data_IF_998636208295
#
_entry.id   IF_998636208295
#
_cell.length_a   1.000
_cell.length_b   1.000
_cell.length_c   1.000
_cell.angle_alpha   90.00
_cell.angle_beta   90.00
_cell.angle_gamma   90.00
#
_symmetry.space_group_name_H-M   'P 1'
#
loop_
_entity.id
_entity.type
_entity.pdbx_description
1 polymer ?
#
# COMPACT_ATOMS: atom_id res chain seq x y z
N UNK A 1 22.70 5.16 7.48
CA UNK A 1 23.55 5.00 6.06
C UNK A 1 21.91 4.08 5.48
N UNK A 2 22.14 2.44 5.92
CA UNK A 2 21.27 1.53 5.33
C UNK A 2 19.91 1.82 5.54
N UNK A 3 19.45 2.51 6.78
CA UNK A 3 17.74 2.55 6.83
C UNK A 3 17.35 3.90 6.18
N UNK A 4 18.44 4.69 5.75
CA UNK A 4 17.61 5.65 4.84
C UNK A 4 17.73 5.63 3.36
N UNK A 5 18.08 4.63 2.89
CA UNK A 5 18.23 4.05 1.51
C UNK A 5 16.45 3.12 1.40
N UNK A 6 16.45 2.80 2.47
CA UNK A 6 14.83 1.31 2.90
C UNK A 6 13.97 2.71 3.21
N UNK A 7 13.75 3.62 3.48
CA UNK A 7 13.05 5.04 3.75
C UNK A 7 12.83 5.87 2.70
N UNK A 8 13.61 5.98 1.59
CA UNK A 8 13.96 6.62 0.57
C UNK A 8 13.23 5.59 -0.73
N UNK A 9 13.30 4.19 -0.23
CA UNK A 9 12.47 3.63 -1.79
C UNK A 9 11.20 3.26 -1.34
N UNK A 10 10.45 3.43 0.18
CA UNK A 10 9.32 2.91 0.75
C UNK A 10 8.66 4.53 0.08
N UNK A 11 9.51 5.40 0.46
CA UNK A 11 8.72 6.88 0.20
C UNK A 11 8.03 7.43 -1.32
N UNK A 12 9.08 6.75 -2.38
CA UNK A 12 9.17 6.54 -3.65
C UNK A 12 7.56 5.70 -4.05
N UNK A 13 7.80 4.56 -3.51
CA UNK A 13 6.52 3.86 -3.82
C UNK A 13 5.06 4.38 -3.08
N UNK A 14 5.31 4.92 -1.62
CA UNK A 14 4.12 5.51 -1.07
C UNK A 14 3.69 7.01 -2.19
N UNK A 15 4.01 7.80 -2.59
CA UNK A 15 4.37 8.83 -3.63
C UNK A 15 3.59 7.87 -5.12
N UNK A 16 4.06 6.90 -5.52
CA UNK A 16 2.65 6.35 -6.58
C UNK A 16 1.53 5.66 -5.75
N UNK A 17 1.50 5.26 -4.94
CA UNK A 17 0.20 4.68 -4.39
C UNK A 17 -0.18 5.72 -3.77
N UNK A 18 -0.09 7.15 -2.86
CA UNK A 18 -1.03 8.50 -3.22
C UNK A 18 -1.73 8.74 -4.38
N UNK A 19 -0.59 8.71 -5.94
CA UNK A 19 -1.03 9.37 -7.00
C UNK A 19 -2.50 8.25 -7.56
N UNK A 20 -2.42 6.94 -7.45
CA UNK A 20 -3.41 5.97 -7.96
C UNK A 20 -4.49 5.79 -6.81
N UNK A 21 -4.41 6.23 -5.45
CA UNK A 21 -5.62 6.38 -4.66
C UNK A 21 -6.26 7.68 -4.71
N UNK A 22 -5.72 8.92 -5.44
CA UNK A 22 -6.39 9.51 -5.75
C UNK A 22 -7.06 9.90 -6.93
N UNK A 23 -6.42 8.55 -7.93
CA UNK A 23 -7.32 8.72 -9.32
C UNK A 23 -8.42 7.61 -8.92
N UNK A 24 -8.40 7.08 -8.54
CA UNK A 24 -9.01 6.02 -8.09
C UNK A 24 -10.60 6.66 -7.62
N UNK A 25 -10.04 7.37 -6.44
CA UNK A 25 -11.14 8.10 -5.65
C UNK A 25 -11.69 9.67 -6.62
N UNK A 26 -10.82 10.09 -7.70
CA UNK A 26 -11.76 10.98 -8.63
C UNK A 26 -12.71 9.77 -9.40
N UNK A 27 -12.64 8.45 -9.89
CA UNK A 27 -13.11 8.11 -10.42
C UNK A 27 -14.54 7.79 -10.11
N UNK A 28 -14.64 7.91 -8.62
CA UNK A 28 -15.43 7.67 -8.21
C UNK A 28 -16.17 5.72 -7.35
N UNK A 29 -14.78 5.20 -7.81
CA UNK A 29 -14.71 3.85 -7.24
C UNK A 29 -14.09 3.64 -5.89
N UNK A 30 -14.17 4.85 -5.16
CA UNK A 30 -13.34 4.54 -3.67
C UNK A 30 -14.04 3.87 -2.56
N UNK A 31 -15.03 3.21 -2.98
CA UNK A 31 -16.17 2.39 -2.00
C UNK A 31 -15.22 0.82 -1.87
N UNK A 32 -14.88 0.42 -3.46
CA UNK A 32 -14.83 -0.84 -3.49
C UNK A 32 -12.80 -0.79 -2.90
N UNK A 33 -12.15 0.02 -2.82
CA UNK A 33 -10.63 0.33 -2.69
C UNK A 33 -10.73 0.19 -0.72
N UNK A 34 -11.29 0.87 0.06
CA UNK A 34 -11.52 1.13 1.62
C UNK A 34 -12.16 0.01 1.74
N UNK A 35 -12.88 -0.85 1.15
CA UNK A 35 -12.98 -2.28 1.36
C UNK A 35 -11.90 -3.37 1.72
N UNK A 36 -11.19 -3.71 0.41
CA UNK A 36 -9.98 -4.14 0.34
C UNK A 36 -8.75 -3.72 1.36
N UNK A 37 -8.30 -2.54 1.69
CA UNK A 37 -7.92 -2.12 2.46
C UNK A 37 -7.69 -2.09 3.90
N UNK A 38 -9.05 -2.01 4.29
CA UNK A 38 -9.47 -2.28 5.55
C UNK A 38 -8.41 -4.00 5.80
N UNK A 39 -9.60 -4.70 5.02
CA UNK A 39 -9.02 -6.22 5.20
C UNK A 39 -7.57 -6.89 4.90
N UNK A 40 -6.82 -6.12 4.74
CA UNK A 40 -5.31 -6.14 4.47
C UNK A 40 -4.57 -5.39 5.69
N UNK A 41 -5.19 -4.03 6.01
CA UNK A 41 -4.84 -3.55 7.12
C UNK A 41 -4.53 -4.53 8.24
N UNK A 42 -5.55 -5.64 8.67
CA UNK A 42 -5.29 -6.38 9.84
C UNK A 42 -3.92 -7.60 9.71
N UNK A 43 -3.88 -8.15 8.75
CA UNK A 43 -2.32 -8.89 8.96
C UNK A 43 -1.32 -8.17 8.70
N UNK A 44 -1.35 -6.85 7.77
CA UNK A 44 -0.09 -5.98 7.99
C UNK A 44 -0.22 -5.66 9.10
N UNK A 45 -0.97 -4.99 9.76
CA UNK A 45 -0.48 -4.93 11.93
C UNK A 45 0.10 -6.06 12.28
N UNK A 46 -0.38 -6.88 12.27
CA UNK A 46 0.63 -8.36 12.59
C UNK A 46 1.62 -8.58 12.42
N UNK A 47 2.18 -7.78 10.95
CA UNK A 47 3.26 -8.27 10.33
C UNK A 47 3.84 -6.63 10.70
N UNK A 48 4.13 -5.82 11.20
CA UNK A 48 4.05 -4.68 11.46
C UNK A 48 4.80 -4.97 12.92
N UNK A 49 3.73 -5.45 14.12
CA UNK A 49 4.26 -5.77 14.78
C UNK A 49 5.42 -6.32 15.80
N UNK A 50 4.85 -7.84 14.78
CA UNK A 50 6.13 -8.98 14.86
C UNK A 50 7.76 -8.37 13.99
N UNK A 51 7.81 -7.97 13.03
CA UNK A 51 9.14 -6.85 12.41
C UNK A 51 9.71 -5.77 13.64
N UNK A 52 8.58 -5.04 13.79
CA UNK A 52 8.88 -3.56 14.86
C UNK A 52 9.81 -4.29 16.54
N UNK A 53 9.12 -5.21 17.09
CA UNK A 53 9.49 -5.94 18.35
C UNK A 53 11.29 -6.93 17.97
N UNK A 54 10.98 -7.07 16.91
CA UNK A 54 12.37 -8.14 16.63
C UNK A 54 13.28 -7.22 16.12
N UNK A 55 12.86 -6.11 15.46
CA UNK A 55 14.31 -5.68 14.79
C UNK A 55 14.21 -4.02 14.93
N UNK A 56 13.62 -3.66 16.03
CA UNK A 56 13.78 -2.02 16.29
C UNK A 56 13.52 -1.13 14.75
N UNK A 57 14.61 -0.19 15.44
CA UNK A 57 14.36 0.79 14.03
C UNK A 57 14.84 0.32 12.40
N UNK A 58 15.16 -0.97 12.37
CA UNK A 58 15.51 -1.71 11.17
C UNK A 58 14.10 -2.56 10.96
N UNK A 59 13.63 -2.92 11.59
CA UNK A 59 12.38 -3.50 11.77
C UNK A 59 11.05 -2.46 11.34
N UNK A 60 11.52 -1.08 12.06
CA UNK A 60 10.17 -0.20 11.30
C UNK A 60 10.33 0.28 9.83
N UNK A 61 11.60 0.30 9.45
CA UNK A 61 12.08 0.81 8.40
C UNK A 61 11.60 -0.25 6.92
N UNK A 62 12.02 -2.10 7.36
CA UNK A 62 10.95 -2.94 6.72
C UNK A 62 10.17 -2.59 6.43
N UNK A 63 9.18 -2.31 7.46
CA UNK A 63 7.89 -2.78 7.67
C UNK A 63 7.06 -1.97 6.74
N UNK A 64 7.73 -0.51 6.86
CA UNK A 64 7.16 1.01 6.06
C UNK A 64 7.57 0.81 4.55
N UNK A 65 8.79 -0.35 4.21
CA UNK A 65 8.79 -0.17 2.72
C UNK A 65 7.61 -1.31 2.09
N UNK A 66 7.88 -2.97 3.21
CA UNK A 66 6.75 -3.90 2.94
C UNK A 66 5.05 -3.24 2.89
N UNK A 67 4.97 -1.88 3.70
CA UNK A 67 3.68 -0.82 3.73
C UNK A 67 3.39 -0.35 2.32
N UNK A 68 4.57 0.30 1.93
CA UNK A 68 4.45 1.29 0.64
C UNK A 68 4.09 0.17 -0.58
N UNK A 69 4.68 -0.97 -0.71
CA UNK A 69 4.75 -2.05 -1.72
C UNK A 69 3.16 -2.42 -1.45
N UNK A 70 2.05 -3.03 -0.32
CA UNK A 70 1.28 -3.56 -0.48
C UNK A 70 0.65 -2.09 -0.50
N UNK A 71 0.81 -1.27 -0.44
CA UNK A 71 -0.10 -0.35 -0.83
C UNK A 71 -0.45 0.24 -2.69
N UNK A 72 1.16 -0.20 -3.15
CA UNK A 72 0.99 -0.38 -4.43
C UNK A 72 0.14 -1.07 -4.91
N UNK A 73 0.56 -2.60 -4.58
CA UNK A 73 -0.19 -3.95 -5.02
C UNK A 73 -1.06 -4.04 -4.81
N UNK A 74 -2.27 -3.13 -3.81
CA UNK A 74 -3.63 -2.70 -3.54
C UNK A 74 -3.86 -1.99 -4.71
N UNK A 75 -3.47 -0.89 -4.62
CA UNK A 75 -3.77 0.11 -6.11
C UNK A 75 -3.78 -0.72 -7.01
N UNK A 76 -2.82 -1.66 -7.58
CA UNK A 76 -2.32 -2.05 -8.60
C UNK A 76 -3.76 -3.39 -9.23
N UNK A 77 -4.22 -3.74 -7.87
CA UNK A 77 -5.25 -4.67 -8.50
C UNK A 77 -6.66 -4.30 -8.31
N UNK A 78 -6.80 -2.97 -7.59
CA UNK A 78 -7.84 -2.36 -7.60
C UNK A 78 -8.03 -1.61 -8.91
N UNK A 79 -6.69 -1.02 -9.45
CA UNK A 79 -7.05 -0.64 -10.85
C UNK A 79 -7.53 -1.48 -11.84
N UNK A 80 -6.40 -2.98 -11.63
CA UNK A 80 -7.01 -3.85 -12.65
C UNK A 80 -8.43 -4.37 -12.57
N UNK A 81 -8.69 -4.21 -11.07
CA UNK A 81 -10.62 -4.59 -10.93
C UNK A 81 -11.37 -3.79 -11.45
N UNK A 82 -11.17 -2.66 -11.29
CA UNK A 82 -11.98 -1.19 -11.72
C UNK A 82 -11.73 -0.78 -13.19
N UNK A 83 -10.71 -1.64 -13.79
CA UNK A 83 -10.65 -0.90 -15.61
C UNK A 83 -11.51 -2.14 -16.00
N UNK A 84 -11.86 -3.21 -15.63
CA UNK A 84 -12.55 -4.62 -16.23
C UNK A 84 -13.96 -4.04 -16.46
N UNK A 85 -14.84 -3.04 -15.23
CA UNK A 85 -16.10 -2.54 -15.61
C UNK A 85 -16.50 -1.65 -16.57
N UNK A 86 -15.27 -1.20 -17.57
CA UNK A 86 -15.38 0.26 -18.40
C UNK A 86 -15.35 -0.55 -20.00
N UNK A 87 -15.23 -2.25 -20.19
CA UNK A 87 -15.63 -2.91 -21.15
C UNK A 87 -16.43 -3.84 -21.47
N UNK A 88 -17.66 -3.00 -21.08
CA UNK A 88 -18.94 -4.18 -20.98
C UNK A 88 -19.79 -3.47 -20.82
N UNK A 89 -20.09 -1.79 -21.08
CA UNK A 89 -21.68 -1.53 -21.06
C UNK A 89 -21.41 -0.37 -22.00
#
# INVERSE_FOLDING_TARGET
AQIFKILLLGFVFNSVAQICFAKIQSAGHAKWTGVVHIIEFFPYLAILYYLTTTYSIFGAAVAFLIRSFADFLILFYVEKFGIRMKTGG
#
